data_IF_035332766289
#
_entry.id   IF_035332766289
#
_cell.length_a   1.000
_cell.length_b   1.000
_cell.length_c   1.000
_cell.angle_alpha   90.00
_cell.angle_beta   90.00
_cell.angle_gamma   90.00
#
_symmetry.space_group_name_H-M   'P 1'
#
loop_
_entity.id
_entity.type
_entity.pdbx_description
1 polymer ?
#
# COMPACT_ATOMS: atom_id res chain seq x y z
N UNK A 1 -5.87 13.65 -18.17
CA UNK A 1 -5.33 13.44 -17.06
C UNK A 1 -3.54 13.52 -16.96
N UNK A 2 -3.11 14.88 -16.45
CA UNK A 2 -1.94 15.18 -16.70
C UNK A 2 -1.06 14.17 -15.98
N UNK A 3 0.25 13.99 -16.28
CA UNK A 3 0.91 12.53 -15.77
C UNK A 3 1.54 13.21 -14.57
N UNK A 4 1.56 12.83 -13.52
CA UNK A 4 2.24 12.68 -12.16
C UNK A 4 3.39 12.96 -12.44
N UNK A 5 3.98 12.36 -13.68
CA UNK A 5 5.62 12.63 -13.76
C UNK A 5 5.51 14.55 -14.23
N UNK A 6 5.12 15.07 -14.62
CA UNK A 6 5.23 16.22 -15.00
C UNK A 6 5.34 17.45 -13.45
N UNK A 7 4.59 16.58 -12.20
CA UNK A 7 4.85 17.44 -11.18
C UNK A 7 6.13 17.28 -10.27
N UNK A 8 6.99 16.06 -10.36
CA UNK A 8 8.14 15.98 -9.76
C UNK A 8 8.60 17.17 -10.75
N UNK A 9 9.49 17.59 -9.23
CA UNK A 9 10.75 18.21 -9.78
C UNK A 9 11.40 17.96 -10.30
N UNK A 10 12.19 18.83 -11.35
CA UNK A 10 12.93 18.39 -12.74
C UNK A 10 14.47 17.49 -12.07
N UNK A 11 15.25 18.17 -10.74
CA UNK A 11 15.95 17.46 -10.26
C UNK A 11 15.99 15.94 -9.87
N UNK A 12 14.75 15.81 -9.52
CA UNK A 12 14.34 14.29 -9.05
C UNK A 12 14.40 13.95 -10.27
N UNK A 13 13.79 13.96 -11.64
CA UNK A 13 13.55 13.51 -13.11
C UNK A 13 14.82 12.87 -13.53
N UNK A 14 15.66 14.05 -13.57
CA UNK A 14 17.42 14.05 -13.71
C UNK A 14 17.97 12.76 -13.08
N UNK A 15 17.94 13.09 -11.60
CA UNK A 15 18.59 12.01 -10.69
C UNK A 15 17.94 10.34 -10.94
N UNK A 16 16.64 10.38 -11.21
CA UNK A 16 15.79 9.02 -11.70
C UNK A 16 16.66 8.40 -12.87
N UNK A 17 16.22 9.45 -14.43
CA UNK A 17 17.11 9.02 -15.74
C UNK A 17 18.76 8.96 -15.52
N UNK A 18 19.24 9.45 -14.55
CA UNK A 18 20.93 8.94 -14.82
C UNK A 18 21.30 8.33 -13.93
N UNK A 19 20.17 7.57 -12.95
CA UNK A 19 20.56 6.15 -12.36
C UNK A 19 20.25 5.02 -13.33
N UNK A 20 19.69 5.08 -14.02
CA UNK A 20 18.93 3.94 -15.13
C UNK A 20 19.84 3.74 -16.91
N UNK A 21 19.92 2.28 -16.82
CA UNK A 21 20.54 2.02 -17.74
C UNK A 21 19.94 2.49 -19.25
N UNK A 22 20.24 2.34 -19.87
CA UNK A 22 20.11 2.46 -21.73
C UNK A 22 18.65 2.12 -21.69
N UNK A 23 18.15 0.89 -21.44
CA UNK A 23 17.10 0.21 -21.67
C UNK A 23 16.18 0.64 -20.50
N UNK A 24 16.28 1.27 -19.66
CA UNK A 24 15.35 1.27 -18.53
C UNK A 24 15.12 2.66 -19.04
N UNK A 25 15.84 3.76 -19.56
CA UNK A 25 15.91 4.92 -19.74
C UNK A 25 14.73 5.14 -20.93
N UNK A 26 15.23 4.09 -21.77
CA UNK A 26 14.23 4.12 -23.23
C UNK A 26 12.48 3.33 -22.64
N UNK A 27 12.72 2.83 -21.57
CA UNK A 27 11.65 2.43 -21.56
C UNK A 27 10.70 3.29 -20.62
N UNK A 28 11.14 4.42 -19.55
CA UNK A 28 10.46 5.10 -19.04
C UNK A 28 10.46 6.63 -20.42
N UNK A 29 10.86 6.52 -20.78
CA UNK A 29 10.85 7.56 -22.73
C UNK A 29 9.70 7.05 -22.94
N UNK A 30 9.39 5.78 -23.04
CA UNK A 30 7.95 5.37 -23.16
C UNK A 30 6.46 5.11 -22.33
N UNK A 31 6.80 5.12 -20.96
CA UNK A 31 6.35 5.22 -20.05
C UNK A 31 5.99 6.98 -19.65
N UNK A 32 6.56 7.90 -20.34
CA UNK A 32 6.60 9.22 -19.63
C UNK A 32 5.37 9.76 -20.69
N UNK A 33 5.09 8.56 -21.64
CA UNK A 33 3.87 9.06 -22.86
C UNK A 33 2.58 8.10 -22.41
N UNK A 34 2.40 7.02 -21.48
CA UNK A 34 1.36 6.05 -20.85
C UNK A 34 1.41 6.30 -19.82
N UNK A 35 0.42 7.10 -19.04
CA UNK A 35 -0.66 7.04 -17.45
C UNK A 35 -0.57 5.79 -17.80
N UNK A 36 -0.37 4.26 -16.78
CA UNK A 36 -1.46 3.67 -16.72
C UNK A 36 -1.06 2.74 -15.47
N UNK A 37 0.87 2.27 -15.29
CA UNK A 37 0.80 1.84 -14.49
C UNK A 37 2.84 1.50 -14.66
N UNK A 38 3.10 1.04 -13.42
CA UNK A 38 4.61 1.04 -13.47
C UNK A 38 5.27 -1.03 -13.73
N UNK A 39 5.78 -1.11 -14.43
CA UNK A 39 6.38 -3.00 -14.39
C UNK A 39 7.17 -3.16 -12.86
N UNK A 40 7.03 -4.35 -13.04
CA UNK A 40 8.27 -4.77 -11.87
C UNK A 40 9.47 -4.60 -12.07
N UNK A 41 9.96 -4.59 -13.39
CA UNK A 41 11.69 -4.19 -13.34
C UNK A 41 11.86 -2.44 -12.92
N UNK A 42 10.48 -1.88 -13.23
CA UNK A 42 10.93 -0.22 -13.13
C UNK A 42 11.13 -0.36 -11.29
N UNK A 43 9.85 -1.30 -10.65
CA UNK A 43 10.33 -0.91 -9.00
C UNK A 43 10.96 -1.59 -8.58
N UNK A 44 11.55 -2.45 -9.37
CA UNK A 44 13.28 -3.17 -9.07
C UNK A 44 14.09 -2.15 -8.70
N UNK A 45 14.36 -1.01 -9.91
CA UNK A 45 15.84 0.29 -10.16
C UNK A 45 15.10 0.73 -8.84
N UNK A 46 13.85 1.32 -8.85
CA UNK A 46 13.10 2.54 -7.96
C UNK A 46 13.47 2.13 -6.86
N UNK A 47 13.16 0.79 -6.35
CA UNK A 47 13.29 0.38 -5.03
C UNK A 47 15.05 0.37 -4.44
N UNK A 48 16.08 0.28 -5.15
CA UNK A 48 17.18 0.21 -4.94
C UNK A 48 18.14 1.29 -4.96
N UNK A 49 17.03 3.25 -4.83
CA UNK A 49 17.42 4.16 -4.91
C UNK A 49 17.55 5.16 -3.87
N UNK A 50 18.41 5.67 -3.20
CA UNK A 50 17.88 6.06 -2.10
C UNK A 50 17.15 7.15 -1.86
N UNK A 51 16.34 7.90 -2.76
CA UNK A 51 14.98 8.48 -2.48
C UNK A 51 14.23 7.05 -2.64
N UNK A 52 13.89 6.33 -2.53
CA UNK A 52 13.13 5.40 -1.96
C UNK A 52 13.59 5.16 -0.56
N UNK A 53 14.66 4.61 -0.17
CA UNK A 53 14.99 4.03 0.88
C UNK A 53 14.80 5.07 1.85
N UNK A 54 14.77 6.28 1.38
CA UNK A 54 14.18 7.17 2.42
C UNK A 54 12.74 8.12 2.18
N UNK A 55 11.70 7.63 1.63
CA UNK A 55 10.61 7.89 1.07
C UNK A 55 9.70 7.74 2.02
N UNK A 56 8.86 8.59 2.85
CA UNK A 56 7.86 7.69 3.68
C UNK A 56 6.43 8.11 2.61
N UNK A 57 6.32 8.44 1.81
CA UNK A 57 4.86 8.37 1.00
C UNK A 57 4.50 8.52 -0.67
N UNK A 58 4.33 7.26 -0.51
CA UNK A 58 3.87 6.73 -2.09
C UNK A 58 2.76 6.95 -2.82
N UNK A 59 2.13 7.24 -3.63
CA UNK A 59 1.14 6.96 -4.70
C UNK A 59 1.44 6.78 -6.07
N UNK A 60 0.67 5.63 -6.69
CA UNK A 60 1.42 5.64 -7.95
C UNK A 60 -0.14 5.12 -8.59
N UNK A 61 -0.39 4.40 -9.67
CA UNK A 61 -1.08 3.83 -10.99
C UNK A 61 -1.04 2.30 -10.17
N UNK A 62 -1.26 1.46 -11.35
CA UNK A 62 -1.03 0.56 -11.50
C UNK A 62 0.59 -0.07 -11.12
N UNK A 63 0.92 -1.15 -10.32
CA UNK A 63 2.13 -2.13 -10.17
C UNK A 63 2.33 -3.41 -10.48
N UNK A 64 3.05 -3.70 -11.75
CA UNK A 64 2.92 -5.26 -11.57
C UNK A 64 3.73 -5.93 -10.42
N UNK A 65 2.93 -7.41 -10.35
CA UNK A 65 3.70 -8.14 -9.26
C UNK A 65 4.54 -7.14 -8.34
N UNK A 66 3.83 -7.30 -7.17
CA UNK A 66 4.03 -6.17 -6.26
C UNK A 66 4.87 -7.13 -5.61
N UNK A 67 6.20 -6.78 -4.76
CA UNK A 67 6.74 -7.33 -3.46
C UNK A 67 6.68 -6.37 -2.40
N UNK A 68 6.01 -7.05 -1.49
CA UNK A 68 6.19 -6.46 0.05
C UNK A 68 7.01 -5.87 0.73
N UNK A 69 8.36 -6.39 0.71
CA UNK A 69 9.03 -5.87 1.22
C UNK A 69 9.52 -4.16 0.55
N UNK A 70 9.17 -3.82 -0.86
CA UNK A 70 9.34 -2.34 -1.43
C UNK A 70 8.66 -1.45 -0.33
N UNK A 71 7.80 -1.80 0.45
CA UNK A 71 6.59 -0.84 1.40
C UNK A 71 7.20 -1.36 2.21
N UNK A 72 7.85 -1.54 3.20
CA UNK A 72 8.11 -1.62 4.38
C UNK A 72 8.92 -0.49 5.23
N UNK A 73 9.07 0.55 4.26
CA UNK A 73 9.43 2.21 4.84
C UNK A 73 8.80 2.89 4.65
N UNK A 74 7.38 3.02 3.84
CA UNK A 74 6.50 3.98 3.66
C UNK A 74 6.07 3.62 4.50
N UNK A 75 5.15 4.79 4.82
CA UNK A 75 4.35 5.49 5.95
C UNK A 75 2.57 5.45 5.47
N UNK A 76 2.47 5.81 4.22
CA UNK A 76 1.35 5.80 3.61
C UNK A 76 1.37 5.84 1.64
N UNK A 77 0.95 4.91 1.59
CA UNK A 77 0.63 4.11 0.42
C UNK A 77 -0.41 4.08 -0.68
N UNK A 78 -0.32 4.46 -1.79
CA UNK A 78 -1.44 3.90 -2.57
C UNK A 78 -1.44 3.51 -4.08
N UNK A 79 -1.81 2.16 -4.68
CA UNK A 79 -1.64 1.91 -6.03
C UNK A 79 -2.63 0.51 -6.42
N UNK A 80 -2.37 0.29 -7.35
CA UNK A 80 -3.39 -0.59 -7.86
C UNK A 80 -2.49 -1.88 -8.49
N UNK A 81 -3.41 -2.91 -8.03
CA UNK A 81 -2.10 -4.63 -8.10
C UNK A 81 -3.11 -5.05 -8.47
N UNK A 82 -3.04 -6.51 -10.02
CA UNK A 82 -3.20 -7.45 -9.88
C UNK A 82 -4.10 -8.29 -8.71
N UNK A 83 -3.05 -9.12 -7.69
CA UNK A 83 -3.24 -9.93 -6.93
C UNK A 83 -2.48 -9.22 -5.78
N UNK A 84 -2.73 -9.34 -4.35
CA UNK A 84 -1.88 -9.43 -3.18
C UNK A 84 -2.16 -10.50 -2.45
N UNK A 85 -0.77 -10.78 -2.03
CA UNK A 85 -1.16 -12.15 -1.35
C UNK A 85 -1.40 -12.25 0.24
N UNK A 86 -2.31 -12.99 0.71
CA UNK A 86 -2.82 -12.83 2.32
C UNK A 86 -1.44 -12.83 3.29
N UNK A 87 -0.68 -13.51 2.72
CA UNK A 87 1.01 -12.90 3.74
C UNK A 87 1.46 -12.07 3.58
N UNK A 88 1.06 -11.30 2.67
CA UNK A 88 1.98 -9.98 2.15
C UNK A 88 0.90 -9.02 2.87
N UNK A 89 -0.46 -8.92 3.18
CA UNK A 89 -1.74 -7.91 4.23
C UNK A 89 -0.88 -8.34 5.77
N UNK A 90 -0.80 -9.59 5.63
CA UNK A 90 -0.63 -10.15 7.19
C UNK A 90 1.40 -9.03 7.64
N UNK A 91 2.16 -9.19 6.31
CA UNK A 91 3.39 -8.49 6.73
C UNK A 91 3.40 -7.06 6.76
N UNK A 92 2.55 -6.45 6.01
CA UNK A 92 1.96 -5.11 5.97
C UNK A 92 1.31 -4.96 7.50
N UNK A 93 0.60 -5.25 7.83
CA UNK A 93 -0.39 -5.17 9.39
C UNK A 93 0.95 -5.48 10.75
N UNK A 94 1.14 -5.90 10.58
CA UNK A 94 2.63 -6.52 11.62
C UNK A 94 3.74 -5.47 11.17
N UNK A 95 4.22 -4.78 10.00
CA UNK A 95 5.16 -4.05 10.17
C UNK A 95 4.35 -2.58 10.31
N UNK A 96 3.21 -2.03 10.01
CA UNK A 96 2.64 -1.03 10.69
C UNK A 96 2.68 -1.15 11.94
N UNK A 97 1.87 -2.00 13.36
CA UNK A 97 1.81 -2.37 14.19
C UNK A 97 3.36 -2.26 14.78
N UNK A 98 4.42 -2.81 14.24
CA UNK A 98 5.87 -3.01 14.92
C UNK A 98 6.36 -1.73 15.16
N UNK A 99 6.57 -0.94 14.11
CA UNK A 99 7.10 0.41 13.34
C UNK A 99 5.98 1.85 14.33
N UNK A 100 5.12 1.27 15.04
CA UNK A 100 4.50 2.31 15.63
C UNK A 100 4.12 3.22 14.67
N UNK A 101 3.68 3.70 12.98
CA UNK A 101 3.34 4.25 12.42
C UNK A 101 2.72 5.56 12.72
N UNK A 102 3.14 7.21 12.61
CA UNK A 102 1.78 7.84 13.22
C UNK A 102 0.96 7.73 12.81
N UNK A 103 -0.25 8.58 13.71
CA UNK A 103 -1.69 8.36 13.19
C UNK A 103 -1.88 9.57 11.71
N UNK A 104 -3.02 9.33 11.21
CA UNK A 104 -3.31 9.42 9.54
C UNK A 104 -1.80 8.44 8.42
N UNK A 105 -1.18 7.27 9.06
CA UNK A 105 -0.42 6.59 8.02
C UNK A 105 -1.51 5.37 7.31
N UNK A 106 -1.30 5.25 6.67
CA UNK A 106 -2.53 4.65 5.25
C UNK A 106 -1.70 3.60 4.40
N UNK A 107 -2.44 2.63 3.89
CA UNK A 107 -2.26 1.26 2.86
C UNK A 107 -3.40 1.09 2.71
N UNK A 108 -3.90 1.54 1.03
CA UNK A 108 -4.79 2.18 0.23
C UNK A 108 -4.49 1.74 -1.22
N UNK A 109 -4.78 0.13 -1.58
CA UNK A 109 -4.57 -0.84 -2.22
C UNK A 109 -5.84 -0.97 -2.82
N UNK A 110 -5.72 -1.26 -4.06
CA UNK A 110 -6.71 -1.34 -5.55
C UNK A 110 -6.23 -2.62 -5.86
N UNK A 111 -7.07 -3.63 -6.22
CA UNK A 111 -7.22 -5.17 -6.57
C UNK A 111 -7.86 -4.63 -7.92
N UNK A 112 -7.33 -5.26 -9.49
CA UNK A 112 -8.14 -5.34 -10.41
C UNK A 112 -8.61 -6.92 -10.58
N UNK A 113 -7.99 -8.25 -9.50
CA UNK A 113 -8.27 -9.10 -9.54
C UNK A 113 -9.26 -9.39 -8.02
N UNK A 114 -9.95 -10.10 -8.23
CA UNK A 114 -10.75 -10.53 -6.80
C UNK A 114 -10.13 -10.93 -5.85
N UNK A 115 -9.75 -10.12 -4.62
CA UNK A 115 -9.83 -10.66 -3.28
C UNK A 115 -10.86 -11.02 -2.64
N UNK A 116 -10.04 -12.86 -2.58
CA UNK A 116 -10.66 -13.24 -1.53
C UNK A 116 -10.85 -13.26 0.08
N UNK A 117 -11.51 -12.53 0.64
CA UNK A 117 -11.53 -11.80 1.65
C UNK A 117 -11.89 -12.90 3.01
N UNK A 118 -12.42 -14.41 2.72
CA UNK A 118 -12.91 -15.79 3.54
C UNK A 118 -11.32 -15.89 4.01
N UNK A 119 -10.69 -16.79 2.78
CA UNK A 119 -9.32 -17.13 2.74
C UNK A 119 -8.51 -15.81 3.53
N UNK A 120 -8.82 -14.87 3.40
CA UNK A 120 -7.72 -13.63 4.59
C UNK A 120 -8.33 -13.71 5.88
N UNK A 121 -9.33 -13.91 6.50
CA UNK A 121 -9.77 -14.03 7.19
C UNK A 121 -9.46 -15.55 8.03
N UNK A 122 -9.37 -16.52 7.05
CA UNK A 122 -9.16 -17.76 8.05
C UNK A 122 -7.51 -17.51 7.91
N UNK A 123 -6.85 -17.12 7.44
CA UNK A 123 -5.31 -16.69 7.47
C UNK A 123 -5.05 -15.81 8.99
N UNK A 124 -5.76 -15.09 9.03
CA UNK A 124 -5.65 -14.11 10.16
C UNK A 124 -5.92 -14.87 11.75
N UNK A 125 -7.33 -15.70 11.80
CA UNK A 125 -7.31 -16.58 12.84
C UNK A 125 -6.19 -17.53 12.87
N UNK A 126 -5.45 -18.28 11.83
CA UNK A 126 -4.22 -19.03 12.12
C UNK A 126 -3.02 -18.08 12.55
N UNK A 127 -2.85 -16.79 12.33
CA UNK A 127 -2.26 -15.95 13.53
C UNK A 127 -2.60 -15.25 14.58
N UNK A 128 -3.07 -16.55 15.28
CA UNK A 128 -3.43 -15.73 16.51
C UNK A 128 -4.60 -14.47 16.57
N UNK A 129 -5.25 -13.95 15.68
CA UNK A 129 -6.00 -12.53 15.42
C UNK A 129 -7.16 -13.03 16.11
N UNK A 130 -7.66 -12.91 17.09
CA UNK A 130 -9.48 -12.63 16.94
C UNK A 130 -9.72 -11.97 16.48
N UNK A 131 -10.56 -12.47 14.89
CA UNK A 131 -11.14 -11.77 13.96
C UNK A 131 -12.80 -11.27 14.24
N UNK A 132 -13.21 -10.02 14.04
CA UNK A 132 -14.23 -9.69 14.46
C UNK A 132 -14.36 -8.49 13.35
N UNK A 133 -15.75 -8.70 12.73
CA UNK A 133 -16.09 -7.66 11.83
C UNK A 133 -17.18 -6.32 12.71
N UNK A 134 -16.63 -5.28 12.56
CA UNK A 134 -16.87 -4.12 13.17
C UNK A 134 -16.79 -2.77 12.62
N UNK A 135 -17.29 -2.38 11.46
CA UNK A 135 -17.84 -1.35 10.49
C UNK A 135 -18.00 -0.09 11.76
N UNK A 136 -17.07 1.11 10.95
CA UNK A 136 -17.04 2.59 11.27
C UNK A 136 -18.47 2.83 11.17
N UNK A 137 -18.93 2.52 10.12
CA UNK A 137 -20.32 3.19 9.85
C UNK A 137 -21.49 2.63 8.65
N UNK A 138 -22.58 3.33 8.67
CA UNK A 138 -23.13 2.73 7.45
C UNK A 138 -22.93 2.19 6.42
N UNK A 139 -22.28 3.49 5.93
CA UNK A 139 -21.30 3.45 5.00
C UNK A 139 -20.13 2.57 4.64
N UNK A 140 -19.64 2.63 5.83
CA UNK A 140 -18.23 1.36 5.73
C UNK A 140 -19.23 0.00 5.99
N UNK A 141 -20.22 -0.33 5.99
CA UNK A 141 -20.94 -1.62 6.24
C UNK A 141 -21.17 -1.70 5.20
N UNK A 142 -21.62 -0.80 3.82
CA UNK A 142 -22.31 -0.56 2.87
C UNK A 142 -21.54 -1.22 1.71
N UNK A 143 -19.78 -0.78 2.26
CA UNK A 143 -18.33 -1.13 1.03
C UNK A 143 -17.73 -1.66 1.77
N UNK A 144 -17.39 -2.19 2.35
CA UNK A 144 -16.54 -3.15 2.84
C UNK A 144 -17.50 -4.33 3.42
N UNK A 145 -16.61 -5.60 2.91
CA UNK A 145 -17.12 -6.98 3.48
C UNK A 145 -16.83 -7.46 5.56
N UNK A 146 -15.16 -6.72 5.35
CA UNK A 146 -15.05 -6.72 6.97
C UNK A 146 -14.07 -5.45 7.16
N UNK A 147 -14.19 -5.37 8.44
CA UNK A 147 -13.80 -4.13 9.53
C UNK A 147 -12.90 -4.74 10.59
N UNK A 148 -11.59 -4.99 10.65
CA UNK A 148 -10.64 -5.69 11.49
C UNK A 148 -10.30 -4.60 12.23
N UNK A 149 -9.96 -4.66 13.45
CA UNK A 149 -8.86 -3.77 14.61
C UNK A 149 -8.01 -4.45 15.20
N UNK A 150 -7.00 -3.27 14.96
CA UNK A 150 -5.80 -3.96 15.55
C UNK A 150 -5.18 -2.73 16.68
N UNK A 151 -5.41 -3.14 17.89
CA UNK A 151 -4.47 -1.96 19.12
C UNK A 151 -3.53 -2.02 18.82
N UNK A 152 -2.68 -0.67 19.43
CA UNK A 152 -1.13 -0.70 19.58
C UNK A 152 -0.97 -0.37 21.29
N UNK A 153 -0.02 -1.34 21.64
CA UNK A 153 0.06 -1.65 23.42
C UNK A 153 0.35 0.14 23.49
N UNK A 154 -0.35 0.28 24.97
CA UNK A 154 0.30 1.54 25.56
C UNK A 154 -0.34 3.33 24.69
N UNK A 155 -0.56 2.52 23.52
CA UNK A 155 -0.76 3.84 23.03
C UNK A 155 -2.12 4.33 22.49
N UNK A 156 -2.97 5.49 22.39
CA UNK A 156 -4.35 6.06 21.71
C UNK A 156 -4.40 5.44 20.08
N UNK A 157 -3.80 4.79 19.90
CA UNK A 157 -3.75 4.16 18.52
C UNK A 157 -4.37 3.22 17.41
N UNK A 158 -4.64 3.19 16.80
CA UNK A 158 -5.40 1.94 16.34
C UNK A 158 -5.18 1.93 14.78
N UNK A 159 -5.02 0.24 14.62
CA UNK A 159 -5.06 0.41 12.82
C UNK A 159 -6.41 -0.69 12.67
N UNK A 160 -7.20 0.21 11.67
CA UNK A 160 -7.81 -0.27 11.07
C UNK A 160 -7.99 -1.09 9.70
N UNK A 161 -8.15 -2.11 9.61
CA UNK A 161 -8.34 -2.65 8.39
C UNK A 161 -9.13 -3.18 7.54
N UNK A 162 -9.48 -2.87 6.60
CA UNK A 162 -11.17 -2.75 5.86
C UNK A 162 -10.46 -3.59 4.53
N UNK A 163 -11.34 -4.32 4.32
CA UNK A 163 -11.11 -5.41 3.44
C UNK A 163 -12.57 -5.31 2.41
N UNK A 164 -13.00 -5.26 0.97
CA UNK A 164 -13.80 -6.01 0.33
C UNK A 164 -13.05 -6.95 -1.22
N UNK A 165 -13.27 -7.57 -2.16
CA UNK A 165 -13.19 -8.26 -3.04
C UNK A 165 -12.10 -7.36 -3.92
N UNK A 166 -12.01 -5.44 -4.05
CA UNK A 166 -11.29 -4.99 -4.90
C UNK A 166 -10.41 -3.87 -4.44
N UNK A 167 -10.60 -3.87 -3.21
CA UNK A 167 -9.88 -3.25 -2.06
C UNK A 167 -9.10 -3.66 -0.53
N UNK A 168 -8.09 -3.24 -0.37
CA UNK A 168 -7.79 -3.70 1.00
C UNK A 168 -7.55 -1.95 1.48
N UNK A 169 -8.31 -1.40 2.45
CA UNK A 169 -7.86 -0.35 2.82
C UNK A 169 -6.79 -0.48 4.53
N UNK A 170 -5.95 -0.32 4.83
CA UNK A 170 -5.24 0.36 6.28
C UNK A 170 -5.35 1.80 6.61
N UNK A 171 -5.29 2.09 7.90
CA UNK A 171 -5.31 3.23 8.34
C UNK A 171 -5.24 3.53 9.27
N UNK A 172 -4.10 3.99 10.04
CA UNK A 172 -3.75 4.19 11.72
C UNK A 172 -4.78 5.86 12.20
N UNK A 173 -5.52 5.48 13.11
CA UNK A 173 -6.26 6.35 13.68
C UNK A 173 -6.29 6.63 15.31
N UNK A 174 -6.92 7.36 15.96
CA UNK A 174 -6.92 7.56 17.71
C UNK A 174 -7.62 6.63 17.88
N UNK A 175 -7.53 5.69 18.66
CA UNK A 175 -8.36 4.56 19.40
C UNK A 175 -9.75 5.12 19.98
N UNK A 176 -9.35 6.36 20.51
CA UNK A 176 -10.69 7.12 21.45
C UNK A 176 -11.85 7.73 20.30
N UNK A 177 -11.73 7.42 19.05
CA UNK A 177 -12.75 7.75 17.67
C UNK A 177 -13.16 6.96 17.07
N UNK A 178 -12.45 5.21 17.15
CA UNK A 178 -12.73 4.31 16.30
C UNK A 178 -12.74 3.06 17.12
N UNK A 179 -13.05 3.04 18.55
CA UNK A 179 -13.62 1.57 19.28
C UNK A 179 -15.02 2.40 19.56
#
# INVERSE_FOLDING_TARGET
>A
MESFWQYLSEIFRILVIQKLDFKSRCCLRKCSKICHGTSRKGMEILVETEQWRSLKKFSFGEIENVDVNWLLNLERIRFSVGKFLVEDIWILVQNFLNKNYPIQSYVDIYLTENADVNNMLMFLEEQNVIVKNEPISERDANTYIHTQRFTFPNEDKILLLKMNHWKIYGFVGRSSRYN
#
